data_IF_005828772292
#
_entry.id   IF_005828772292
#
_cell.length_a   1.000
_cell.length_b   1.000
_cell.length_c   1.000
_cell.angle_alpha   90.00
_cell.angle_beta   90.00
_cell.angle_gamma   90.00
#
_symmetry.space_group_name_H-M   'P 1'
#
loop_
_entity.id
_entity.type
_entity.pdbx_description
1 polymer ?
#
# COMPACT_ATOMS: atom_id res chain seq x y z
N UNK A 1 31.97 -10.83 0.74
CA UNK A 1 31.67 -9.34 0.45
C UNK A 1 30.83 -9.04 -0.32
N UNK A 2 29.45 -9.36 -0.83
CA UNK A 2 28.93 -8.66 -1.63
C UNK A 2 28.32 -7.32 -2.75
N UNK A 3 28.99 -6.87 -3.38
CA UNK A 3 29.09 -5.44 -3.70
C UNK A 3 28.21 -5.28 -5.09
N UNK A 4 27.33 -3.90 -4.41
CA UNK A 4 26.67 -3.17 -5.32
C UNK A 4 26.49 -2.06 -5.30
N UNK A 5 25.71 -1.35 -5.61
CA UNK A 5 25.46 0.60 -6.18
C UNK A 5 24.37 0.60 -5.17
N UNK A 6 23.79 0.13 -5.21
CA UNK A 6 22.46 0.21 -4.00
C UNK A 6 22.13 -1.23 -3.39
N UNK A 7 22.25 -1.26 -2.25
CA UNK A 7 21.48 -2.14 -1.44
C UNK A 7 19.94 -1.78 -1.23
N UNK A 8 19.05 -2.54 -1.44
CA UNK A 8 17.43 -2.48 -0.86
C UNK A 8 17.32 -3.31 0.51
N UNK A 9 16.59 -2.57 1.69
CA UNK A 9 16.25 -3.68 2.31
C UNK A 9 14.64 -4.31 2.28
N UNK A 10 14.33 -5.23 2.08
CA UNK A 10 12.78 -5.64 1.72
C UNK A 10 12.11 -5.61 0.65
N UNK A 11 11.78 -6.53 0.14
CA UNK A 11 11.36 -7.32 -1.00
C UNK A 11 10.22 -7.06 -1.55
N UNK A 12 9.40 -5.97 -0.90
CA UNK A 12 7.81 -5.84 -0.86
C UNK A 12 7.44 -5.01 -1.93
N UNK A 13 6.52 -4.59 -2.94
CA UNK A 13 6.09 -3.99 -3.84
C UNK A 13 7.20 -2.54 -3.82
N UNK A 14 6.89 -1.75 -2.99
CA UNK A 14 7.92 -0.67 -3.50
C UNK A 14 9.24 -1.00 -3.45
N UNK A 15 10.17 -1.76 -2.66
CA UNK A 15 11.43 -2.51 -2.58
C UNK A 15 11.64 -3.09 -4.02
N UNK A 16 11.23 -3.98 -4.53
CA UNK A 16 10.66 -4.37 -6.04
C UNK A 16 11.09 -3.27 -7.04
N UNK A 17 10.05 -2.54 -6.69
CA UNK A 17 10.18 -1.45 -7.94
C UNK A 17 10.91 -0.40 -7.75
N UNK A 18 11.67 0.13 -6.75
CA UNK A 18 12.88 0.73 -6.69
C UNK A 18 13.82 -0.23 -7.34
N UNK A 19 14.37 -1.34 -7.05
CA UNK A 19 15.18 -2.10 -7.64
C UNK A 19 14.93 -2.57 -9.25
N UNK A 20 13.60 -2.34 -10.03
CA UNK A 20 13.74 -2.50 -11.39
C UNK A 20 13.64 -1.13 -11.98
N UNK A 21 13.56 -0.03 -11.64
CA UNK A 21 13.66 2.02 -12.07
C UNK A 21 15.21 1.63 -11.99
N UNK A 22 15.78 0.96 -11.16
CA UNK A 22 17.18 1.56 -10.73
C UNK A 22 18.12 0.52 -11.78
N UNK A 23 17.95 -0.22 -11.69
CA UNK A 23 17.95 -1.37 -12.96
C UNK A 23 17.97 -1.51 -14.57
N UNK A 24 17.20 -0.47 -14.10
CA UNK A 24 16.89 -0.17 -15.93
C UNK A 24 17.65 1.07 -16.39
N UNK A 25 18.13 1.60 -15.45
CA UNK A 25 19.19 3.01 -14.96
C UNK A 25 20.31 2.33 -15.60
N UNK A 26 20.81 1.21 -15.72
CA UNK A 26 22.24 0.37 -15.75
C UNK A 26 22.54 0.32 -13.97
N UNK A 27 21.82 0.94 -12.78
CA UNK A 27 22.34 0.73 -11.43
C UNK A 27 22.50 -0.75 -11.46
N UNK A 28 23.28 -1.48 -10.67
CA UNK A 28 23.78 -3.09 -9.62
C UNK A 28 22.91 -2.40 -8.46
N UNK A 29 21.64 -3.60 -8.77
CA UNK A 29 20.69 -3.25 -7.57
C UNK A 29 20.65 -4.55 -6.96
N UNK A 30 20.60 -4.60 -5.68
CA UNK A 30 20.75 -5.96 -4.72
C UNK A 30 19.52 -5.77 -3.57
N UNK A 31 18.64 -6.35 -3.14
CA UNK A 31 17.56 -6.63 -2.72
C UNK A 31 18.00 -7.74 -1.66
N UNK A 32 17.51 -7.74 -0.24
CA UNK A 32 17.68 -8.66 1.14
C UNK A 32 16.07 -8.26 1.44
N UNK A 33 15.24 -9.93 1.49
CA UNK A 33 14.43 -10.26 1.51
C UNK A 33 14.69 -11.39 2.62
N UNK A 34 14.00 -10.84 3.67
CA UNK A 34 13.63 -11.67 5.20
C UNK A 34 13.10 -13.22 4.97
N UNK A 35 11.98 -12.86 4.38
CA UNK A 35 11.36 -13.68 4.23
C UNK A 35 11.77 -14.99 3.00
N UNK A 36 11.39 -16.13 3.62
CA UNK A 36 11.58 -17.28 1.89
C UNK A 36 10.81 -17.15 1.43
N UNK A 37 11.36 -17.72 -0.04
CA UNK A 37 10.42 -17.52 -1.45
C UNK A 37 9.24 -18.51 -1.12
N UNK A 38 8.08 -17.97 -1.71
CA UNK A 38 6.50 -18.51 -1.88
C UNK A 38 5.67 -18.77 -0.74
N UNK A 39 6.04 -17.54 0.38
CA UNK A 39 4.79 -17.33 1.36
C UNK A 39 3.92 -16.32 0.53
N UNK A 40 2.48 -16.63 0.51
CA UNK A 40 1.75 -16.38 -0.02
C UNK A 40 0.49 -15.56 1.13
N UNK A 41 0.57 -14.06 0.11
CA UNK A 41 -0.42 -12.39 0.94
C UNK A 41 -1.30 -13.58 0.87
N UNK A 42 -2.30 -13.19 2.22
CA UNK A 42 -3.80 -13.37 2.02
C UNK A 42 -4.48 -12.19 1.75
N UNK A 43 -4.17 -10.74 1.37
CA UNK A 43 -4.41 -9.73 0.75
C UNK A 43 -4.53 -9.49 -0.22
N UNK A 44 -5.58 -8.53 -0.59
CA UNK A 44 -5.80 -7.96 -1.77
C UNK A 44 -5.32 -6.89 -2.18
N UNK A 45 -4.91 -6.10 -3.13
CA UNK A 45 -4.62 -5.02 -3.69
C UNK A 45 -5.12 -4.00 -4.47
N UNK A 46 -5.40 -2.46 -4.43
CA UNK A 46 -6.19 -2.07 -5.43
C UNK A 46 -5.28 -1.48 -5.75
N UNK A 47 -4.61 -1.31 -6.94
CA UNK A 47 -3.73 -0.08 -7.83
C UNK A 47 -4.79 1.07 -8.33
N UNK A 48 -4.57 2.02 -7.98
CA UNK A 48 -5.32 3.51 -8.13
C UNK A 48 -4.53 4.35 -9.67
N UNK A 49 -5.21 5.14 -10.09
CA UNK A 49 -4.71 5.49 -10.91
C UNK A 49 -3.52 6.32 -11.04
N UNK A 50 -3.02 6.76 -9.69
CA UNK A 50 -1.27 7.14 -9.68
C UNK A 50 -0.29 6.24 -9.77
N UNK A 51 -0.80 5.32 -9.23
CA UNK A 51 -0.05 3.35 -9.21
C UNK A 51 0.20 3.24 -9.90
N UNK A 52 -1.18 3.14 -11.32
CA UNK A 52 -0.75 2.45 -12.59
C UNK A 52 -0.04 3.29 -13.21
N UNK A 53 0.35 4.47 -13.06
CA UNK A 53 0.81 5.85 -13.88
C UNK A 53 2.48 5.56 -13.57
N UNK A 54 2.55 5.08 -12.17
CA UNK A 54 3.64 4.54 -11.86
C UNK A 54 4.33 2.89 -12.62
N UNK A 55 3.97 2.56 -12.33
CA UNK A 55 4.43 0.95 -13.31
C UNK A 55 4.06 1.31 -14.47
N UNK A 56 3.17 1.92 -15.34
CA UNK A 56 3.42 2.43 -16.82
C UNK A 56 4.87 2.96 -16.85
N UNK A 57 5.29 3.76 -16.49
CA UNK A 57 6.66 5.01 -16.01
C UNK A 57 7.46 3.26 -16.28
N UNK A 58 7.43 2.41 -15.67
CA UNK A 58 8.27 1.26 -15.73
C UNK A 58 8.66 0.21 -16.65
N UNK A 59 7.35 0.83 -17.93
CA UNK A 59 7.06 -0.69 -18.74
C UNK A 59 6.08 -1.78 -18.50
N UNK A 60 5.70 -1.72 -17.62
CA UNK A 60 5.12 -2.76 -16.54
C UNK A 60 3.59 -3.14 -17.18
N UNK A 61 2.67 -1.65 -17.46
CA UNK A 61 1.68 -1.64 -17.78
C UNK A 61 1.01 -3.02 -17.52
N UNK A 62 0.96 -3.21 -19.12
CA UNK A 62 0.10 -4.32 -19.86
C UNK A 62 0.12 -5.98 -18.75
N UNK A 63 1.66 -5.95 -18.33
CA UNK A 63 1.68 -7.33 -17.84
C UNK A 63 0.52 -6.80 -16.31
N UNK A 64 0.88 -5.95 -15.63
CA UNK A 64 0.17 -5.94 -14.41
C UNK A 64 -1.61 -6.06 -14.59
N UNK A 65 -1.92 -4.64 -16.12
CA UNK A 65 -3.22 -5.16 -16.06
C UNK A 65 -3.53 -6.59 -16.78
N UNK A 66 -2.68 -7.51 -16.74
CA UNK A 66 -3.25 -8.95 -17.81
C UNK A 66 -3.87 -9.92 -16.32
N UNK A 67 -2.84 -9.23 -14.51
CA UNK A 67 -3.42 -10.47 -13.81
C UNK A 67 -4.18 -9.87 -13.23
N UNK A 68 -5.22 -8.37 -13.03
CA UNK A 68 -5.74 -8.24 -12.25
C UNK A 68 -7.18 -7.56 -13.17
N UNK A 69 -7.84 -7.37 -12.00
CA UNK A 69 -9.21 -7.20 -12.47
C UNK A 69 -9.49 -5.66 -11.87
N UNK A 70 -10.27 -4.84 -13.62
CA UNK A 70 -10.70 -3.89 -13.92
C UNK A 70 -11.80 -3.06 -12.97
N UNK A 71 -12.23 -2.03 -12.24
CA UNK A 71 -13.07 -1.96 -11.90
C UNK A 71 -13.16 -0.11 -11.57
N UNK A 72 -14.26 0.30 -12.69
CA UNK A 72 -15.12 1.46 -12.64
C UNK A 72 -15.10 2.07 -11.55
N UNK A 73 -16.45 1.19 -11.14
CA UNK A 73 -17.40 1.62 -10.36
C UNK A 73 -17.30 1.12 -8.95
N UNK A 74 -17.45 1.88 -7.48
CA UNK A 74 -17.63 1.37 -6.26
C UNK A 74 -18.48 1.48 -5.89
N UNK A 75 -19.37 0.68 -5.43
CA UNK A 75 -20.59 1.45 -4.53
C UNK A 75 -20.83 1.29 -3.43
N UNK A 76 -21.25 2.28 -2.25
CA UNK A 76 -21.13 1.72 -1.01
C UNK A 76 -22.61 2.02 -0.86
N UNK A 77 -23.01 1.24 0.51
CA UNK A 77 -23.86 0.79 0.99
C UNK A 77 -24.25 0.80 2.76
N UNK A 78 -24.90 1.13 2.94
CA UNK A 78 -25.29 0.45 4.68
C UNK A 78 -25.46 -0.79 4.83
N UNK A 79 -24.84 -1.50 5.56
CA UNK A 79 -24.95 -2.42 6.26
C UNK A 79 -26.15 -2.87 6.43
N UNK A 80 -27.04 -3.92 6.01
CA UNK A 80 -28.59 -4.56 5.74
C UNK A 80 -29.47 -3.31 5.12
N UNK A 81 -28.82 -2.08 4.65
CA UNK A 81 -29.45 -0.94 4.28
C UNK A 81 -29.99 -0.25 2.95
N UNK A 82 -30.06 0.57 2.57
CA UNK A 82 -29.72 1.52 1.19
C UNK A 82 -28.16 1.99 0.61
N UNK A 83 -28.49 1.71 -1.01
CA UNK A 83 -26.93 1.94 -1.42
C UNK A 83 -27.29 4.14 -0.82
N UNK A 84 -25.60 4.40 -0.38
CA UNK A 84 -25.40 5.40 -0.18
C UNK A 84 -24.61 6.60 -1.48
N UNK A 85 -23.94 5.62 -2.22
CA UNK A 85 -23.36 6.50 -3.20
C UNK A 85 -22.81 5.17 -4.16
N UNK A 86 -22.74 5.65 -5.57
CA UNK A 86 -21.49 4.92 -6.56
C UNK A 86 -20.69 6.00 -6.91
N UNK A 87 -18.92 5.59 -6.65
CA UNK A 87 -18.09 6.26 -6.94
C UNK A 87 -17.80 5.94 -8.13
N UNK A 88 -17.82 6.61 -9.83
CA UNK A 88 -17.58 6.43 -10.65
C UNK A 88 -16.20 6.93 -11.07
N UNK A 89 -14.96 5.99 -11.58
CA UNK A 89 -14.11 6.35 -11.88
C UNK A 89 -13.87 7.22 -13.50
N UNK A 90 -14.67 6.82 -13.85
CA UNK A 90 -14.61 7.21 -15.34
C UNK A 90 -14.78 8.59 -15.23
N UNK A 91 -15.06 9.23 -14.29
CA UNK A 91 -15.09 10.86 -14.45
C UNK A 91 -13.60 11.30 -14.33
N UNK A 92 -12.42 10.66 -14.26
CA UNK A 92 -11.35 11.68 -13.76
C UNK A 92 -10.56 11.36 -15.23
N UNK A 93 -10.55 12.77 -15.62
CA UNK A 93 -9.85 12.90 -17.01
C UNK A 93 -8.22 12.33 -16.82
N UNK A 94 -8.27 11.18 -16.49
CA UNK A 94 -6.66 10.56 -16.55
C UNK A 94 -6.79 9.05 -17.50
N UNK A 95 -6.08 8.50 -18.28
CA UNK A 95 -5.69 7.47 -18.90
C UNK A 95 -5.79 6.21 -18.30
N UNK A 96 -5.79 6.04 -16.68
CA UNK A 96 -6.27 5.00 -16.00
C UNK A 96 -7.55 5.24 -15.49
N UNK A 97 -8.74 5.80 -15.78
CA UNK A 97 -9.86 6.43 -14.64
C UNK A 97 -10.72 4.78 -14.44
N UNK A 98 -10.01 4.04 -13.94
CA UNK A 98 -10.53 2.80 -13.29
C UNK A 98 -9.35 2.25 -11.71
N UNK A 99 -10.02 1.18 -11.06
CA UNK A 99 -8.90 0.88 -10.17
C UNK A 99 -8.90 -0.77 -10.44
N UNK A 100 -7.48 -1.05 -10.53
CA UNK A 100 -7.23 -2.78 -10.46
C UNK A 100 -6.73 -3.21 -9.61
N UNK A 101 -7.85 -4.12 -8.85
CA UNK A 101 -7.83 -5.09 -8.11
C UNK A 101 -6.66 -6.09 -8.63
N UNK A 102 -5.60 -6.62 -7.51
CA UNK A 102 -4.73 -7.41 -7.72
C UNK A 102 -4.37 -8.10 -6.38
N UNK A 103 -4.03 -9.36 -6.76
CA UNK A 103 -3.19 -10.19 -5.71
C UNK A 103 -1.78 -9.90 -6.00
N UNK A 104 -1.39 -9.30 -4.39
CA UNK A 104 0.06 -9.12 -4.22
C UNK A 104 1.26 -10.02 -4.67
N UNK A 105 0.91 -11.01 -4.70
CA UNK A 105 1.72 -12.22 -4.93
C UNK A 105 2.17 -11.91 -6.41
N UNK A 106 1.45 -12.03 -6.95
CA UNK A 106 1.07 -11.83 -8.90
C UNK A 106 1.98 -10.59 -8.96
N UNK A 107 1.93 -9.16 -8.47
CA UNK A 107 2.41 -8.05 -8.96
C UNK A 107 3.61 -8.77 -8.06
N UNK A 108 4.18 -8.68 -7.10
CA UNK A 108 5.64 -9.64 -6.60
C UNK A 108 6.12 -10.16 -8.01
N UNK A 109 5.36 -11.07 -8.24
CA UNK A 109 6.20 -11.94 -9.15
C UNK A 109 6.90 -10.96 -10.47
N UNK A 110 5.88 -10.30 -10.97
CA UNK A 110 5.79 -9.64 -12.41
C UNK A 110 6.72 -8.09 -12.03
N UNK A 111 7.10 -8.03 -10.85
CA UNK A 111 8.53 -7.13 -10.33
C UNK A 111 9.63 -7.67 -10.29
N UNK A 112 9.46 -9.15 -9.37
CA UNK A 112 10.45 -10.05 -9.36
C UNK A 112 11.20 -10.11 -10.69
N UNK A 113 10.45 -10.68 -11.78
CA UNK A 113 10.82 -10.65 -12.87
C UNK A 113 11.09 -9.98 -13.76
N UNK A 114 10.75 -8.85 -14.02
CA UNK A 114 11.16 -7.50 -14.55
C UNK A 114 12.76 -7.26 -13.96
N UNK A 115 13.01 -6.81 -12.44
CA UNK A 115 13.85 -6.60 -11.87
C UNK A 115 15.07 -7.98 -12.19
N UNK A 116 15.07 -9.03 -12.38
CA UNK A 116 15.79 -10.50 -12.62
C UNK A 116 16.33 -10.35 -14.24
N UNK A 117 15.42 -9.82 -15.09
CA UNK A 117 15.73 -9.57 -16.46
C UNK A 117 16.36 -8.75 -16.97
N UNK A 118 16.93 -8.04 -15.76
CA UNK A 118 17.41 -6.63 -15.26
C UNK A 118 19.09 -6.94 -14.92
N UNK A 119 19.28 -8.06 -14.53
CA UNK A 119 20.46 -8.33 -13.63
C UNK A 119 19.86 -7.82 -12.29
N UNK A 120 19.05 -7.82 -12.13
CA UNK A 120 19.09 -7.51 -10.34
C UNK A 120 18.89 -8.78 -9.57
N UNK A 121 19.63 -8.40 -8.59
CA UNK A 121 19.97 -9.99 -7.63
C UNK A 121 19.36 -9.34 -6.06
N UNK A 122 18.49 -10.84 -5.81
CA UNK A 122 17.69 -10.78 -4.87
C UNK A 122 18.02 -12.38 -3.96
N UNK A 123 18.24 -11.46 -2.82
CA UNK A 123 18.48 -12.71 -1.62
C UNK A 123 17.68 -12.71 -0.60
N UNK A 124 16.82 -14.08 -0.97
CA UNK A 124 15.91 -14.43 -0.06
C UNK A 124 16.33 -15.10 1.46
N UNK A 125 15.63 -15.12 2.18
CA UNK A 125 15.79 -15.54 3.51
C UNK A 125 16.97 -15.18 4.43
N UNK A 126 17.07 -13.53 3.62
CA UNK A 126 18.14 -12.65 4.08
C UNK A 126 18.15 -12.05 5.01
N UNK A 127 18.13 -11.57 6.27
CA UNK A 127 17.82 -11.07 7.16
C UNK A 127 18.61 -9.77 7.64
N UNK A 128 18.36 -8.15 7.32
CA UNK A 128 19.12 -7.36 7.62
C UNK A 128 19.55 -7.44 9.35
N UNK A 129 20.89 -6.93 9.93
CA UNK A 129 21.06 -6.72 11.09
C UNK A 129 21.78 -5.67 11.82
N UNK A 130 22.54 -5.08 10.65
CA UNK A 130 23.24 -3.96 10.89
C UNK A 130 23.82 -2.99 9.92
N UNK A 131 24.13 -1.84 9.69
CA UNK A 131 24.90 -0.82 9.23
C UNK A 131 26.17 -1.16 10.19
N UNK A 132 27.30 -1.11 9.52
CA UNK A 132 28.59 -1.75 10.22
C UNK A 132 28.81 0.06 10.20
N UNK A 133 29.86 0.46 11.58
CA UNK A 133 30.15 2.05 11.20
C UNK A 133 31.52 1.73 10.57
N UNK A 134 31.93 2.84 9.82
CA UNK A 134 32.51 3.20 8.66
C UNK A 134 33.00 4.45 8.23
N UNK A 135 34.52 4.31 7.96
CA UNK A 135 34.62 5.81 7.23
C UNK A 135 35.18 5.74 5.94
N UNK A 136 34.37 4.94 5.15
CA UNK A 136 34.72 4.67 3.76
C UNK A 136 33.63 5.31 3.42
N UNK A 137 34.02 5.31 1.63
CA UNK A 137 33.07 6.09 0.48
C UNK A 137 31.67 4.86 0.48
N UNK A 138 31.39 4.06 1.36
CA UNK A 138 30.50 2.93 0.97
C UNK A 138 29.88 2.40 2.46
N UNK A 139 28.24 2.11 2.16
CA UNK A 139 27.79 1.28 3.36
C UNK A 139 28.11 0.10 3.35
N UNK A 140 28.76 0.27 4.53
CA UNK A 140 28.72 -2.01 4.96
C UNK A 140 27.89 -2.45 5.81
N UNK A 141 27.43 -3.30 5.29
CA UNK A 141 26.25 -4.01 6.11
C UNK A 141 26.57 -5.50 6.43
N UNK A 142 26.03 -5.92 7.50
CA UNK A 142 25.71 -7.18 7.70
C UNK A 142 24.60 -7.71 7.58
N UNK A 143 24.26 -8.90 7.06
CA UNK A 143 23.25 -9.85 7.40
C UNK A 143 23.17 -11.04 7.64
N UNK A 144 22.33 -11.73 8.02
CA UNK A 144 22.47 -13.32 7.98
C UNK A 144 21.13 -14.10 7.08
N UNK A 145 21.86 -14.80 6.02
CA UNK A 145 21.14 -15.46 5.63
C UNK A 145 21.00 -17.13 5.76
N UNK A 146 20.28 -17.20 6.21
CA UNK A 146 20.27 -19.12 6.41
C UNK A 146 20.70 -19.41 7.69
N UNK A 147 20.99 -18.78 8.77
CA UNK A 147 21.51 -18.00 9.98
C UNK A 147 22.89 -18.30 9.92
N UNK A 148 23.46 -17.64 8.67
CA UNK A 148 24.87 -17.46 8.43
C UNK A 148 24.41 -16.27 8.40
N UNK A 149 26.20 -15.68 8.80
CA UNK A 149 26.36 -14.01 8.41
C UNK A 149 27.15 -13.97 6.89
N UNK A 150 26.53 -13.11 6.34
CA UNK A 150 26.65 -12.34 5.19
C UNK A 150 26.64 -10.93 4.98
N UNK A 151 27.88 -10.17 4.17
CA UNK A 151 28.48 -8.72 4.24
C UNK A 151 28.09 -7.87 3.04
N UNK A 152 27.24 -7.13 2.80
CA UNK A 152 27.18 -6.35 1.74
C UNK A 152 28.15 -4.80 1.96
N UNK A 153 28.43 -4.35 0.60
CA UNK A 153 28.88 -3.23 1.03
C UNK A 153 28.30 -2.35 -0.62
N UNK A 154 27.88 -1.27 -0.51
CA UNK A 154 26.93 -0.41 -1.28
C UNK A 154 27.77 1.17 -1.34
N UNK A 155 27.04 1.42 -2.42
CA UNK A 155 27.22 2.99 -2.28
C UNK A 155 25.62 3.80 -1.68
N UNK A 156 24.91 3.41 -1.88
CA UNK A 156 23.22 3.42 -1.08
C UNK A 156 22.79 2.54 -0.69
N UNK A 157 21.85 3.02 0.60
CA UNK A 157 21.68 1.66 1.06
C UNK A 157 19.76 2.22 1.27
N UNK A 158 18.60 1.88 0.75
CA UNK A 158 17.24 1.80 1.07
C UNK A 158 16.61 1.37 1.70
N UNK A 159 15.68 1.69 2.87
CA UNK A 159 15.36 0.72 3.62
C UNK A 159 13.60 1.03 3.29
N UNK A 160 12.93 0.01 2.74
CA UNK A 160 12.07 -0.70 2.16
C UNK A 160 10.96 -1.60 3.03
N UNK A 161 11.86 -1.36 4.58
CA UNK A 161 11.75 -2.76 4.95
C UNK A 161 10.18 -2.33 5.94
N UNK A 162 9.12 -2.07 5.05
CA UNK A 162 7.67 -1.64 6.23
C UNK A 162 8.08 -1.03 7.48
N UNK A 163 6.68 -0.48 8.09
CA UNK A 163 6.47 -0.11 8.85
C UNK A 163 7.65 -0.14 10.41
N UNK A 164 7.74 -0.61 10.76
CA UNK A 164 8.72 -1.40 11.71
C UNK A 164 10.04 -1.26 11.16
N UNK A 165 10.73 -0.61 10.37
CA UNK A 165 12.31 -0.67 9.59
C UNK A 165 13.05 -0.44 10.61
N UNK A 166 13.89 -1.29 10.15
CA UNK A 166 15.44 -2.09 11.21
C UNK A 166 16.19 -1.30 10.66
N UNK A 167 16.46 -0.69 8.93
CA UNK A 167 17.05 0.25 8.17
C UNK A 167 17.33 1.78 9.48
N UNK A 168 15.71 2.18 9.17
CA UNK A 168 15.44 3.48 10.31
C UNK A 168 15.89 3.21 11.56
N UNK A 169 16.28 2.04 11.94
CA UNK A 169 16.31 2.40 13.47
C UNK A 169 18.01 2.09 13.59
N UNK A 170 18.14 1.52 12.68
CA UNK A 170 20.13 1.49 12.58
C UNK A 170 20.65 2.82 12.23
N UNK A 171 19.94 3.43 11.10
CA UNK A 171 20.17 5.18 10.55
C UNK A 171 19.85 6.12 11.90
N UNK A 172 19.22 6.06 13.30
CA UNK A 172 19.07 6.53 14.14
C UNK A 172 17.69 7.55 13.75
N UNK A 173 17.08 7.25 12.60
CA UNK A 173 16.15 8.49 12.51
C UNK A 173 15.04 8.31 13.52
N UNK A 174 14.45 9.94 13.82
CA UNK A 174 13.59 9.99 15.05
C UNK A 174 11.85 9.58 13.81
N UNK A 175 11.41 8.72 14.57
CA UNK A 175 9.93 8.02 14.38
C UNK A 175 8.65 8.55 15.10
N UNK A 176 7.77 8.94 14.56
CA UNK A 176 6.75 8.69 15.14
C UNK A 176 5.47 7.51 14.90
N UNK A 177 5.09 6.48 15.82
CA UNK A 177 4.33 5.52 15.21
C UNK A 177 3.19 5.83 16.29
N UNK A 178 1.54 6.11 15.29
CA UNK A 178 0.81 5.79 16.32
C UNK A 178 -0.06 4.81 15.30
N UNK A 179 -0.66 3.56 16.11
CA UNK A 179 -1.20 2.57 16.21
C UNK A 179 -2.79 2.79 16.62
N UNK A 180 -3.65 2.79 15.18
CA UNK A 180 -5.11 2.79 15.36
C UNK A 180 -5.89 1.79 16.24
N UNK A 181 -7.12 2.10 16.86
CA UNK A 181 -7.76 1.74 17.49
C UNK A 181 -8.66 0.58 16.12
N UNK A 182 -8.36 0.03 14.84
CA UNK A 182 -9.14 0.03 13.81
C UNK A 182 -8.35 -1.65 13.31
N UNK A 183 -9.10 -2.81 13.60
CA UNK A 183 -8.20 -3.93 12.53
C UNK A 183 -9.28 -4.77 12.05
N UNK A 184 -8.43 -4.70 10.59
CA UNK A 184 -8.56 -5.34 9.39
C UNK A 184 -8.42 -7.07 9.51
N UNK A 185 -9.36 -7.54 9.24
CA UNK A 185 -9.25 -8.66 8.66
C UNK A 185 -9.25 -8.24 6.93
N UNK A 186 -8.40 -9.69 6.64
CA UNK A 186 -8.55 -9.33 4.85
C UNK A 186 -7.91 -10.99 3.97
N UNK A 187 -8.99 -11.52 3.63
CA UNK A 187 -8.74 -12.60 2.83
C UNK A 187 -9.16 -12.96 1.29
N UNK A 188 -8.97 -13.85 0.61
CA UNK A 188 -8.85 -13.66 -0.96
C UNK A 188 -9.77 -15.18 -0.57
N UNK A 189 -10.90 -14.93 -1.38
CA UNK A 189 -12.07 -16.03 -1.49
C UNK A 189 -12.30 -16.73 -2.75
N UNK A 190 -13.26 -17.74 -3.17
CA UNK A 190 -13.03 -17.88 -4.85
C UNK A 190 -13.50 -16.84 -4.84
N UNK A 191 -13.08 -16.89 -6.80
CA UNK A 191 -14.05 -15.48 -7.60
C UNK A 191 -15.81 -15.90 -7.40
N UNK A 192 -16.63 -14.44 -7.01
CA UNK A 192 -18.11 -14.00 -7.06
C UNK A 192 -18.58 -13.76 -8.24
N UNK A 193 -19.09 -14.51 -8.79
CA UNK A 193 -19.16 -14.46 -10.16
C UNK A 193 -20.09 -13.38 -10.53
N UNK A 194 -21.40 -13.61 -9.40
CA UNK A 194 -22.53 -12.48 -9.04
C UNK A 194 -21.96 -11.06 -9.15
N UNK A 195 -21.08 -10.49 -8.46
CA UNK A 195 -20.57 -9.69 -8.72
C UNK A 195 -20.26 -8.78 -9.87
N UNK A 196 -19.51 -9.52 -10.59
CA UNK A 196 -19.49 -9.28 -11.78
C UNK A 196 -17.60 -8.57 -11.59
N UNK A 197 -17.82 -7.28 -12.02
CA UNK A 197 -17.10 -6.38 -12.29
C UNK A 197 -16.95 -4.78 -11.16
N UNK A 198 -18.22 -4.86 -10.53
CA UNK A 198 -18.33 -3.89 -9.19
C UNK A 198 -17.86 -4.09 -8.05
N UNK A 199 -17.01 -2.83 -7.25
CA UNK A 199 -16.50 -3.46 -6.35
C UNK A 199 -17.77 -2.72 -4.92
N UNK A 200 -17.95 -3.57 -4.11
CA UNK A 200 -19.20 -2.87 -3.23
C UNK A 200 -18.40 -2.56 -1.88
N UNK A 201 -18.44 -1.85 -1.22
CA UNK A 201 -18.30 -1.34 0.28
C UNK A 201 -19.91 -1.15 1.05
N UNK A 202 -19.71 -1.95 2.27
CA UNK A 202 -20.77 -1.71 3.59
C UNK A 202 -20.11 -1.05 4.50
N UNK A 203 -20.54 -0.04 4.80
CA UNK A 203 -20.67 0.76 6.62
C UNK A 203 -21.68 0.29 7.62
N UNK A 204 -21.26 0.62 8.80
CA UNK A 204 -22.17 0.88 9.50
C UNK A 204 -21.63 1.44 10.83
N UNK A 205 -22.44 1.34 11.96
CA UNK A 205 -21.35 1.78 13.18
C UNK A 205 -20.57 0.84 13.67
N UNK A 206 -19.51 1.59 13.60
CA UNK A 206 -17.95 0.50 13.68
C UNK A 206 -17.85 -0.75 13.30
N UNK A 207 -18.55 -0.89 12.19
CA UNK A 207 -18.53 -1.86 11.07
C UNK A 207 -18.26 -1.43 9.55
N UNK A 208 -16.87 -2.63 9.16
CA UNK A 208 -17.13 -1.95 7.40
C UNK A 208 -16.68 -2.99 7.10
N UNK A 209 -17.36 -3.04 5.44
CA UNK A 209 -16.81 -4.60 5.09
C UNK A 209 -16.65 -3.70 3.33
N UNK A 210 -15.54 -4.20 2.84
CA UNK A 210 -15.67 -4.85 0.99
C UNK A 210 -14.73 -6.02 0.48
N UNK A 211 -15.75 -5.81 -0.69
CA UNK A 211 -15.63 -6.85 -1.75
C UNK A 211 -15.19 -6.29 -2.87
N UNK A 212 -14.29 -7.08 -3.61
CA UNK A 212 -13.44 -6.47 -4.82
C UNK A 212 -13.06 -7.41 -5.60
N UNK A 213 -13.51 -7.36 -6.89
CA UNK A 213 -13.29 -9.05 -7.58
C UNK A 213 -11.69 -8.85 -8.19
N UNK A 214 -11.15 -9.57 -8.14
CA UNK A 214 -9.56 -9.85 -8.57
C UNK A 214 -10.22 -11.19 -10.22
N UNK A 215 -8.84 -11.25 -10.61
CA UNK A 215 -9.03 -12.26 -11.71
C UNK A 215 -9.74 -13.52 -11.21
N UNK A 216 -8.80 -14.63 -10.74
CA UNK A 216 -9.41 -15.35 -10.13
C UNK A 216 -9.78 -15.43 -8.85
N UNK A 217 -10.08 -14.49 -8.04
CA UNK A 217 -10.51 -14.44 -6.64
C UNK A 217 -11.28 -13.60 -6.57
N UNK A 218 -12.15 -13.18 -5.00
CA UNK A 218 -12.79 -12.20 -4.59
C UNK A 218 -11.55 -11.55 -3.42
N UNK A 219 -11.18 -10.17 -3.14
CA UNK A 219 -10.75 -9.55 -2.19
C UNK A 219 -11.86 -9.23 -1.16
N UNK A 220 -11.41 -9.56 -0.09
CA UNK A 220 -12.71 -8.93 1.02
C UNK A 220 -11.80 -8.52 2.50
N UNK A 221 -12.30 -7.47 2.55
CA UNK A 221 -11.82 -6.80 3.81
C UNK A 221 -12.97 -6.62 5.16
N UNK A 222 -12.79 -6.85 5.85
CA UNK A 222 -13.61 -6.47 6.74
C UNK A 222 -12.96 -5.69 8.35
N UNK A 223 -13.34 -4.85 8.48
CA UNK A 223 -13.40 -3.82 9.71
C UNK A 223 -13.73 -3.95 11.26
N UNK A 224 -13.04 -4.27 12.26
CA UNK A 224 -14.03 -4.27 13.66
C UNK A 224 -12.83 -3.47 14.46
N UNK A 225 -13.20 -2.81 15.72
CA UNK A 225 -12.53 -2.12 16.44
C UNK A 225 -11.72 -2.68 17.34
N UNK A 226 -10.87 -3.03 17.52
CA UNK A 226 -9.11 -3.77 18.13
C UNK A 226 -9.48 -4.22 19.08
N UNK A 227 -10.45 -3.76 20.52
CA UNK A 227 -11.20 -4.43 21.12
C UNK A 227 -11.76 -5.54 21.34
N UNK A 228 -12.71 -5.67 20.22
CA UNK A 228 -13.73 -6.80 20.41
C UNK A 228 -12.99 -8.17 19.42
N UNK A 229 -12.13 -7.69 18.36
CA UNK A 229 -11.04 -9.17 18.25
C UNK A 229 -10.91 -10.24 18.50
N UNK A 230 -10.53 -10.63 19.87
CA UNK A 230 -10.89 -11.81 20.50
C UNK A 230 -11.99 -12.62 20.96
N UNK A 231 -13.28 -11.46 21.40
CA UNK A 231 -14.31 -12.31 21.08
C UNK A 231 -14.95 -12.20 19.97
N UNK A 232 -14.57 -11.92 19.06
CA UNK A 232 -15.28 -12.20 17.34
C UNK A 232 -14.67 -13.56 17.26
N UNK A 233 -12.69 -13.65 17.20
CA UNK A 233 -12.24 -14.54 17.13
C UNK A 233 -13.22 -15.52 17.42
N UNK A 234 -13.73 -15.79 18.73
CA UNK A 234 -14.00 -16.85 19.66
C UNK A 234 -15.56 -17.41 18.99
N UNK A 235 -16.32 -16.66 18.72
CA UNK A 235 -17.59 -17.32 17.46
C UNK A 235 -17.27 -17.74 16.66
N UNK A 236 -15.70 -18.64 16.44
CA UNK A 236 -15.37 -19.11 14.96
C UNK A 236 -15.45 -18.33 13.92
N UNK A 237 -14.77 -19.52 12.85
CA UNK A 237 -14.63 -19.20 11.83
C UNK A 237 -16.32 -19.41 10.99
N UNK A 238 -16.92 -20.00 10.66
CA UNK A 238 -18.57 -20.26 9.93
C UNK A 238 -19.21 -18.97 10.68
N UNK A 239 -19.12 -18.62 11.89
CA UNK A 239 -20.00 -17.09 12.55
C UNK A 239 -19.43 -16.14 11.59
N UNK A 240 -18.31 -15.71 11.68
CA UNK A 240 -17.44 -14.64 10.27
C UNK A 240 -18.17 -14.78 9.27
N UNK A 241 -17.90 -16.11 8.59
CA UNK A 241 -18.42 -16.39 7.02
C UNK A 241 -19.97 -16.19 6.92
N UNK A 242 -20.28 -16.56 7.91
CA UNK A 242 -22.22 -15.91 7.96
C UNK A 242 -22.67 -14.50 8.39
N UNK A 243 -21.92 -14.04 8.72
CA UNK A 243 -21.82 -12.25 8.98
C UNK A 243 -21.53 -11.57 7.86
N UNK A 244 -20.37 -12.24 6.73
CA UNK A 244 -20.23 -11.70 5.63
C UNK A 244 -20.94 -12.06 4.36
N UNK A 245 -21.21 -13.23 4.46
CA UNK A 245 -23.06 -13.52 3.69
C UNK A 245 -23.97 -12.83 3.90
N UNK A 246 -24.47 -12.54 5.37
CA UNK A 246 -25.82 -11.39 5.33
C UNK A 246 -25.00 -9.94 5.06
N UNK A 247 -23.64 -9.41 5.10
CA UNK A 247 -23.42 -8.14 4.66
C UNK A 247 -23.62 -7.91 2.51
N UNK A 248 -23.15 -9.64 2.24
CA UNK A 248 -22.98 -9.26 0.73
C UNK A 248 -23.26 -11.18 0.58
N UNK A 249 -24.60 -10.90 -0.31
CA UNK A 249 -25.11 -12.54 -0.55
C UNK A 249 -24.68 -13.05 -1.35
N UNK A 250 -24.04 -12.05 -2.28
CA UNK A 250 -23.42 -12.46 -3.63
C UNK A 250 -21.79 -13.37 -3.45
N UNK A 251 -21.82 -13.03 -2.42
CA UNK A 251 -20.06 -13.66 -1.92
C UNK A 251 -20.48 -15.23 -1.07
N UNK A 252 -21.57 -15.73 -0.86
CA UNK A 252 -22.00 -16.88 0.35
C UNK A 252 -21.02 -17.86 -0.52
N UNK A 253 -21.51 -18.66 -1.54
CA UNK A 253 -20.81 -20.10 -1.72
C UNK A 253 -19.04 -19.69 -2.01
N UNK A 254 -18.72 -18.68 -2.38
CA UNK A 254 -17.54 -18.24 -1.98
C UNK A 254 -16.50 -18.37 -1.26
N UNK A 255 -17.37 -18.14 -0.11
CA UNK A 255 -16.83 -17.75 1.36
C UNK A 255 -16.28 -19.52 1.97
N UNK A 256 -16.71 -20.53 1.22
CA UNK A 256 -16.81 -21.64 1.56
C UNK A 256 -14.96 -22.55 1.13
N UNK A 257 -14.63 -21.44 0.58
CA UNK A 257 -12.72 -21.67 0.08
C UNK A 257 -12.16 -20.89 0.93
N UNK A 258 -12.71 -20.58 2.42
CA UNK A 258 -11.62 -20.38 3.53
C UNK A 258 -12.23 -21.06 4.37
N UNK A 259 -11.08 -21.84 4.82
CA UNK A 259 -11.44 -22.86 5.52
C UNK A 259 -10.81 -23.34 6.89
N UNK A 260 -9.33 -22.01 7.60
CA UNK A 260 -9.55 -21.76 8.34
C UNK A 260 -9.00 -20.54 8.63
N UNK A 261 -8.91 -19.66 9.97
CA UNK A 261 -8.49 -18.50 10.13
C UNK A 261 -6.60 -17.97 9.45
N UNK A 262 -6.16 -19.47 9.41
CA UNK A 262 -5.24 -19.18 8.80
C UNK A 262 -4.90 -18.48 7.27
N UNK A 263 -6.42 -18.77 6.95
CA UNK A 263 -6.80 -17.89 5.24
C UNK A 263 -7.03 -16.45 5.68
N UNK A 264 -7.00 -15.98 6.69
CA UNK A 264 -7.07 -14.73 6.87
C UNK A 264 -6.56 -13.94 7.96
N UNK A 265 -5.76 -12.96 7.10
CA UNK A 265 -4.81 -12.38 7.71
C UNK A 265 -5.42 -11.20 8.69
N UNK A 266 -5.10 -10.91 9.78
CA UNK A 266 -5.40 -9.63 10.70
C UNK A 266 -4.25 -8.75 10.96
N UNK A 267 -4.67 -7.49 10.67
CA UNK A 267 -3.95 -6.00 11.15
C UNK A 267 -4.34 -5.12 11.33
N UNK A 268 -3.22 -4.48 12.72
CA UNK A 268 -4.01 -3.25 12.83
C UNK A 268 -3.52 -1.85 12.50
N UNK A 269 -4.36 -1.10 11.69
CA UNK A 269 -3.75 0.14 10.87
C UNK A 269 -3.00 1.04 11.85
N UNK A 270 -1.73 1.78 10.71
CA UNK A 270 -0.86 2.12 11.63
C UNK A 270 -0.69 3.24 10.77
N UNK A 271 0.11 4.58 11.40
CA UNK A 271 0.77 5.62 10.51
C UNK A 271 2.07 5.98 11.29
N UNK A 272 2.99 6.23 10.68
CA UNK A 272 4.29 6.67 10.33
C UNK A 272 4.84 7.78 9.70
N UNK A 273 5.40 8.57 11.05
CA UNK A 273 5.75 9.84 11.11
C UNK A 273 7.32 10.12 10.95
N UNK A 274 7.91 10.33 9.99
CA UNK A 274 9.12 10.14 9.91
C UNK A 274 9.88 11.42 9.96
N UNK A 275 11.07 11.79 10.61
CA UNK A 275 11.38 13.29 10.84
C UNK A 275 11.85 13.57 9.53
N UNK A 276 12.86 12.92 8.62
CA UNK A 276 13.69 12.83 7.53
C UNK A 276 13.40 11.60 6.75
N UNK A 277 13.78 11.52 5.72
CA UNK A 277 13.58 10.67 4.90
C UNK A 277 14.81 9.95 4.22
N UNK A 278 15.97 10.68 4.59
CA UNK A 278 17.52 10.84 3.76
C UNK A 278 18.07 10.77 4.85
N UNK A 279 19.29 10.09 4.73
CA UNK A 279 20.41 10.31 5.46
C UNK A 279 21.80 10.07 4.38
N UNK A 280 23.11 10.09 4.99
CA UNK A 280 24.17 10.42 3.96
C UNK A 280 24.31 8.81 3.67
N UNK A 281 24.27 8.24 2.29
CA UNK A 281 24.21 7.16 2.07
C UNK A 281 23.34 6.32 2.20
N UNK A 282 21.39 6.97 2.56
CA UNK A 282 20.42 6.26 3.03
C UNK A 282 19.47 7.48 2.65
N UNK A 283 18.22 6.11 2.93
CA UNK A 283 16.85 6.50 1.98
C UNK A 283 16.06 5.65 2.75
N UNK A 284 14.60 6.30 3.19
CA UNK A 284 13.87 5.40 3.78
C UNK A 284 12.59 5.58 2.64
N UNK A 285 11.89 4.56 2.34
CA UNK A 285 10.46 4.24 1.02
C UNK A 285 9.69 3.68 1.88
N UNK A 286 8.29 4.09 1.01
CA UNK A 286 6.93 3.59 1.78
C UNK A 286 6.31 3.60 2.87
N UNK A 287 6.03 2.24 3.68
CA UNK A 287 6.01 2.06 5.03
C UNK A 287 6.95 2.54 6.05
N UNK A 288 7.76 2.37 5.59
CA UNK A 288 9.23 2.67 6.33
C UNK A 288 9.36 4.28 6.55
N UNK A 289 8.78 4.87 6.07
CA UNK A 289 9.00 6.16 5.73
C UNK A 289 7.62 7.12 6.18
N UNK A 290 6.36 6.26 5.70
CA UNK A 290 5.26 7.32 5.63
C UNK A 290 3.95 6.12 6.00
N UNK A 291 4.19 4.95 6.52
CA UNK A 291 2.86 4.24 6.59
C UNK A 291 1.80 4.99 7.12
N UNK A 292 0.48 4.06 6.81
CA UNK A 292 -1.10 5.14 6.66
C UNK A 292 -2.21 4.75 6.91
N UNK A 293 -3.55 4.95 7.15
CA UNK A 293 -4.64 3.93 7.28
C UNK A 293 -5.01 3.88 5.82
N UNK A 294 -5.65 2.09 6.02
CA UNK A 294 -5.73 1.74 4.53
C UNK A 294 -7.07 2.68 4.03
N UNK A 295 -7.70 3.13 4.65
CA UNK A 295 -9.15 3.86 3.97
C UNK A 295 -8.97 4.26 2.49
N UNK A 296 -7.76 4.84 2.43
CA UNK A 296 -7.52 5.36 0.47
C UNK A 296 -6.90 3.76 -0.15
N UNK A 297 -6.64 3.09 0.00
CA UNK A 297 -6.14 1.73 -0.32
C UNK A 297 -4.15 2.40 -0.75
N UNK A 298 -3.53 3.50 -0.70
CA UNK A 298 -2.67 4.19 -1.27
C UNK A 298 -1.19 3.56 -0.37
N UNK A 299 -1.18 2.89 0.08
CA UNK A 299 0.18 2.70 0.77
C UNK A 299 1.26 2.41 -0.46
N UNK A 300 0.60 1.01 -1.64
CA UNK A 300 1.42 0.18 -2.24
C UNK A 300 1.32 1.79 -3.67
N UNK A 301 0.58 2.59 -3.65
CA UNK A 301 0.36 3.33 -4.76
C UNK A 301 1.90 4.36 -4.24
N UNK A 302 1.51 4.97 -3.59
CA UNK A 302 2.41 5.76 -2.67
C UNK A 302 3.75 5.18 -2.44
N UNK A 303 4.50 3.88 -2.19
CA UNK A 303 5.50 3.15 -2.54
C UNK A 303 5.83 3.18 -3.85
N UNK A 304 4.99 2.56 -5.37
CA UNK A 304 5.22 2.84 -5.88
C UNK A 304 5.94 4.01 -6.96
N UNK A 305 5.21 5.23 -6.40
CA UNK A 305 5.66 6.42 -7.01
C UNK A 305 6.91 7.26 -6.37
N UNK A 306 7.31 6.85 -4.81
CA UNK A 306 8.41 6.81 -4.26
C UNK A 306 9.42 6.04 -4.73
N UNK A 307 9.28 4.73 -5.31
CA UNK A 307 10.32 4.20 -6.15
C UNK A 307 10.75 4.71 -7.55
N UNK A 308 9.91 5.41 -8.49
CA UNK A 308 10.05 6.04 -9.09
C UNK A 308 11.27 7.87 -9.00
N UNK A 309 10.48 8.38 -7.90
CA UNK A 309 11.00 9.84 -7.34
C UNK A 309 12.44 9.64 -6.84
N UNK A 310 12.49 8.35 -6.13
CA UNK A 310 14.07 8.17 -5.47
C UNK A 310 15.00 7.39 -6.67
N UNK A 311 14.34 6.63 -7.26
CA UNK A 311 15.44 6.16 -8.04
C UNK A 311 16.12 7.00 -9.52
N UNK A 312 15.28 8.14 -9.54
CA UNK A 312 15.83 9.10 -10.39
C UNK A 312 16.63 10.18 -9.79
N UNK A 313 16.45 10.34 -8.04
CA UNK A 313 17.15 10.92 -7.07
C UNK A 313 18.69 9.84 -6.88
N UNK A 314 18.58 8.91 -7.13
CA UNK A 314 19.38 8.48 -6.95
C UNK A 314 20.71 8.30 -7.94
N UNK A 315 19.96 8.43 -9.09
CA UNK A 315 20.62 8.30 -10.93
C UNK A 315 21.79 9.75 -10.57
N UNK A 316 20.62 10.71 -10.12
CA UNK A 316 21.53 12.17 -10.45
C UNK A 316 22.57 12.17 -9.34
N UNK A 317 22.65 11.28 -8.26
CA UNK A 317 23.68 11.10 -7.01
C UNK A 317 24.50 10.43 -8.01
N UNK A 318 24.83 9.64 -8.44
CA UNK A 318 25.46 8.71 -9.14
C UNK A 318 26.28 9.28 -10.17
N UNK A 319 25.81 10.65 -11.26
CA UNK A 319 26.56 11.12 -11.98
C UNK A 319 27.26 12.86 -11.15
N UNK A 320 27.15 13.42 -10.13
CA UNK A 320 27.74 14.42 -9.72
C UNK A 320 28.36 13.38 -8.42
N UNK A 321 28.44 12.42 -8.32
CA UNK A 321 29.01 11.38 -7.38
C UNK A 321 29.26 12.41 -5.98
N UNK A 322 27.90 12.46 -5.45
CA UNK A 322 27.41 13.20 -4.44
C UNK A 322 25.87 12.43 -3.95
N UNK A 323 26.46 11.92 -2.45
CA UNK A 323 25.75 10.65 -1.45
C UNK A 323 25.37 11.45 -0.37
N UNK A 324 24.93 12.62 -0.34
CA UNK A 324 25.02 13.01 0.82
C UNK A 324 23.30 13.03 1.54
N UNK A 325 23.01 13.20 2.72
CA UNK A 325 21.57 13.22 2.52
C UNK A 325 20.88 14.20 2.11
N UNK A 326 21.71 15.61 1.67
CA UNK A 326 21.34 16.98 0.96
C UNK A 326 20.76 16.42 -0.48
N UNK A 327 22.05 15.85 -1.18
CA UNK A 327 21.99 15.03 -2.82
C UNK A 327 20.21 14.54 -2.73
N UNK A 328 20.51 13.49 -1.68
CA UNK A 328 19.11 12.51 -1.64
C UNK A 328 17.48 13.50 -1.46
N UNK A 329 17.83 14.46 -0.46
CA UNK A 329 16.20 15.38 -0.26
C UNK A 329 15.73 15.70 -1.46
N UNK A 330 16.50 15.55 -2.50
CA UNK A 330 15.10 16.15 -3.79
C UNK A 330 14.17 15.06 -3.35
N UNK A 331 14.31 13.68 -3.77
CA UNK A 331 13.31 12.68 -3.45
C UNK A 331 12.36 12.96 -2.09
N UNK A 332 12.43 13.29 -0.95
CA UNK A 332 11.84 14.09 0.06
C UNK A 332 10.90 15.31 -0.31
N UNK A 333 11.51 15.67 -1.06
CA UNK A 333 10.87 17.61 -1.17
C UNK A 333 9.50 17.13 -2.08
N UNK A 334 10.16 16.29 -3.22
CA UNK A 334 9.20 16.17 -4.23
C UNK A 334 7.98 15.22 -3.55
N UNK A 335 7.99 13.95 -2.56
CA UNK A 335 7.37 13.15 -2.11
C UNK A 335 6.40 13.55 -0.75
N UNK A 336 7.04 14.32 0.19
CA UNK A 336 6.23 14.52 1.62
C UNK A 336 4.79 15.33 1.24
N UNK A 337 4.98 16.01 0.75
CA UNK A 337 3.48 16.78 0.67
C UNK A 337 2.82 16.03 0.05
N UNK A 338 2.46 15.36 -0.90
CA UNK A 338 1.40 14.53 -1.77
C UNK A 338 1.39 13.49 -0.35
N UNK A 339 2.24 12.81 -0.26
CA UNK A 339 2.05 11.69 1.23
C UNK A 339 1.07 12.10 2.47
N UNK A 340 1.70 13.32 2.68
CA UNK A 340 1.37 13.59 3.97
C UNK A 340 -0.34 14.18 3.45
N UNK A 341 -0.54 14.98 2.53
CA UNK A 341 -1.68 14.77 2.06
C UNK A 341 -3.01 13.31 2.17
N UNK A 342 -2.20 12.49 1.56
CA UNK A 342 -3.03 11.39 1.63
C UNK A 342 -3.11 10.54 3.03
N UNK A 343 -2.26 11.05 3.46
CA UNK A 343 -2.11 10.25 4.96
C UNK A 343 -3.51 11.13 6.18
N UNK A 344 -3.19 12.19 5.90
CA UNK A 344 -4.33 13.01 6.56
C UNK A 344 -5.92 13.14 6.27
N UNK A 345 -5.55 12.67 4.96
CA UNK A 345 -6.84 12.37 3.93
C UNK A 345 -7.42 10.78 4.56
N UNK A 346 -6.96 9.75 4.38
CA UNK A 346 -7.66 8.74 4.89
C UNK A 346 -7.68 8.64 5.82
N UNK A 347 -6.58 8.76 7.04
CA UNK A 347 -7.05 9.27 8.51
C UNK A 347 -8.65 10.08 8.39
N UNK A 348 -9.09 10.51 8.11
CA UNK A 348 -10.04 11.86 7.66
C UNK A 348 -10.93 10.67 7.58
N UNK A 349 -11.05 10.14 6.87
CA UNK A 349 -11.99 9.21 6.00
C UNK A 349 -12.57 8.86 6.74
N UNK A 350 -11.38 7.63 7.49
CA UNK A 350 -11.69 6.54 8.56
C UNK A 350 -12.43 6.98 9.48
N UNK A 351 -12.16 8.64 10.28
CA UNK A 351 -13.35 9.18 11.22
C UNK A 351 -15.19 8.67 10.70
N UNK A 352 -15.37 8.46 9.76
CA UNK A 352 -16.63 8.75 9.32
C UNK A 352 -17.01 7.23 8.69
N UNK A 353 -15.98 6.08 7.90
CA UNK A 353 -16.31 5.05 7.87
C UNK A 353 -16.22 4.11 8.97
N UNK A 354 -15.26 4.12 9.85
CA UNK A 354 -15.18 3.01 10.66
C UNK A 354 -15.38 3.32 12.16
N UNK A 355 -15.97 4.65 12.67
CA UNK A 355 -16.06 5.49 13.39
C UNK A 355 -17.40 4.25 14.77
N UNK A 356 -17.29 4.39 15.75
CA UNK A 356 -18.39 3.81 16.77
C UNK A 356 -19.31 5.01 17.81
N UNK A 357 -19.08 6.23 16.80
CA UNK A 357 -19.92 7.20 16.87
C UNK A 357 -21.09 7.56 16.12
N UNK A 358 -22.12 7.81 16.46
CA UNK A 358 -23.73 7.90 16.14
C UNK A 358 -23.60 9.04 15.01
N UNK A 359 -23.12 9.78 15.78
CA UNK A 359 -22.60 11.49 15.51
C UNK A 359 -21.88 11.62 13.83
N UNK A 360 -21.02 11.22 14.03
CA UNK A 360 -19.82 10.85 13.26
C UNK A 360 -19.94 9.87 11.95
N UNK A 361 -20.80 8.58 12.38
CA UNK A 361 -21.05 7.97 11.50
C UNK A 361 -22.55 8.51 10.21
N UNK A 362 -23.30 9.12 11.05
CA UNK A 362 -24.26 10.10 10.57
C UNK A 362 -23.71 11.19 9.31
N UNK A 363 -22.59 11.88 9.68
CA UNK A 363 -21.91 12.94 8.83
C UNK A 363 -21.42 12.40 8.04
N UNK A 364 -20.80 11.08 8.33
CA UNK A 364 -20.24 10.55 7.02
C UNK A 364 -21.29 9.92 5.86
N UNK A 365 -22.20 9.31 6.29
CA UNK A 365 -23.18 8.77 5.64
C UNK A 365 -23.69 10.25 4.67
N UNK A 366 -24.01 11.27 4.93
CA UNK A 366 -24.47 12.40 4.18
C UNK A 366 -23.67 12.94 3.62
N UNK A 367 -22.11 12.92 3.82
CA UNK A 367 -21.02 13.38 2.74
C UNK A 367 -20.62 12.06 1.89
N UNK A 368 -20.88 10.93 1.94
CA UNK A 368 -21.22 9.94 0.79
C UNK A 368 -22.27 10.12 -0.03
N UNK A 369 -23.63 10.19 0.31
CA UNK A 369 -24.90 10.72 -0.41
C UNK A 369 -24.70 11.43 -0.69
N UNK A 370 -24.09 12.63 -0.42
CA UNK A 370 -23.87 14.27 -1.22
C UNK A 370 -22.56 13.88 -2.31
N UNK A 371 -21.85 13.31 -1.74
CA UNK A 371 -20.37 13.24 -3.35
C UNK A 371 -21.14 12.31 -4.56
N UNK A 372 -21.80 11.20 -4.27
CA UNK A 372 -22.64 10.62 -4.90
C UNK A 372 -23.31 11.28 -5.93
N UNK A 373 -24.01 12.06 -5.50
CA UNK A 373 -25.36 13.45 -5.87
C UNK A 373 -24.46 14.18 -6.61
N UNK A 374 -23.35 14.75 -6.70
CA UNK A 374 -23.07 16.04 -6.78
C UNK A 374 -21.47 15.41 -8.00
N UNK A 375 -21.56 15.80 -9.19
CA UNK A 375 -20.77 15.22 -10.24
C UNK A 375 -19.06 15.87 -9.56
N UNK A 376 -18.66 17.21 -9.07
CA UNK A 376 -17.61 17.80 -8.66
C UNK A 376 -17.12 17.53 -7.69
N UNK A 377 -18.22 17.26 -6.61
CA UNK A 377 -17.44 16.68 -5.62
C UNK A 377 -17.25 15.14 -5.51
N UNK A 378 -17.92 14.52 -6.43
CA UNK A 378 -17.03 13.41 -6.79
C UNK A 378 -15.50 13.04 -7.39
N UNK A 379 -15.82 14.15 -8.52
CA UNK A 379 -14.41 14.28 -9.08
C UNK A 379 -13.57 14.75 -7.64
N UNK A 380 -13.83 15.95 -7.20
CA UNK A 380 -12.36 16.07 -5.99
C UNK A 380 -12.12 15.02 -4.87
N UNK A 381 -12.92 14.24 -4.79
CA UNK A 381 -13.09 13.61 -3.77
C UNK A 381 -12.24 12.34 -4.57
N UNK A 382 -12.46 11.66 -5.79
CA UNK A 382 -11.71 10.87 -6.48
C UNK A 382 -9.96 11.22 -6.40
N UNK A 383 -10.20 12.38 -7.34
CA UNK A 383 -8.88 13.19 -7.22
C UNK A 383 -7.84 12.77 -5.94
N UNK A 384 -8.39 13.37 -4.91
CA UNK A 384 -7.98 12.95 -3.94
C UNK A 384 -7.78 12.08 -3.22
N UNK A 385 -8.54 11.16 -3.32
CA UNK A 385 -8.10 9.79 -2.80
C UNK A 385 -7.07 9.10 -3.64
N UNK A 386 -7.69 9.13 -4.66
CA UNK A 386 -6.61 8.13 -6.02
C UNK A 386 -5.30 8.99 -5.94
N UNK A 387 -4.66 9.76 -4.94
CA UNK A 387 -3.28 10.69 -5.17
C UNK A 387 -3.23 11.22 -6.38
N UNK A 388 -4.02 12.06 -6.72
CA UNK A 388 -3.74 12.55 -8.31
C UNK A 388 -3.61 14.36 -7.90
N UNK A 389 -3.96 14.90 -6.67
CA UNK A 389 -3.97 15.88 -6.16
C UNK A 389 -2.93 16.12 -4.53
N UNK A 390 -2.67 16.98 -4.39
CA UNK A 390 -2.21 17.49 -2.98
C UNK A 390 -2.25 18.31 -2.77
N UNK A 391 -3.58 18.26 -2.38
CA UNK A 391 -4.79 19.73 -2.23
C UNK A 391 -5.84 19.80 -2.64
N UNK A 392 -7.08 20.14 -1.34
CA UNK A 392 -7.83 20.60 -1.76
C UNK A 392 -8.42 22.35 -2.07
N UNK A 393 -9.04 22.71 -2.53
CA UNK A 393 -9.36 24.09 -2.49
C UNK A 393 -10.42 24.90 -1.50
N UNK A 394 -10.43 25.83 -1.03
CA UNK A 394 -11.47 26.13 0.21
C UNK A 394 -12.54 26.00 -0.72
N UNK A 395 -12.89 26.03 -1.55
CA UNK A 395 -14.27 25.57 -2.25
C UNK A 395 -14.43 24.63 -1.85
N UNK A 396 -13.62 23.40 -2.37
CA UNK A 396 -13.86 21.89 -2.06
C UNK A 396 -13.84 21.53 -1.13
N UNK A 397 -12.84 21.81 0.26
CA UNK A 397 -13.46 21.67 1.30
C UNK A 397 -14.84 22.20 1.62
N UNK A 398 -15.33 23.28 2.15
CA UNK A 398 -16.19 23.95 2.35
C UNK A 398 -17.55 23.32 1.69
N UNK A 399 -17.89 22.66 0.27
CA UNK A 399 -18.79 22.04 -0.54
C UNK A 399 -18.49 20.14 -0.05
N UNK A 400 -17.84 19.63 1.07
CA UNK A 400 -17.76 18.54 1.79
C UNK A 400 -18.39 18.75 3.02
N UNK A 401 -18.06 19.60 3.85
CA UNK A 401 -19.35 19.77 5.01
C UNK A 401 -20.44 20.48 5.28
N UNK A 402 -20.69 21.06 4.11
CA UNK A 402 -21.85 22.44 3.60
C UNK A 402 -22.79 21.37 3.12
#
# INVERSE_FOLDING_TARGET
MEDCDVLIVGAGIGGLATGCALASNGLRACILEARPGGIRSMRGLTLQPNGLTAIGNMGLLDQVVSIGSKTTRVAWHEIGGKPLATFDYSVLDHPHNYLLTVVPDELELVLRDAFSKRNGMIYESTLFREIQPNRSERVLVKAERDGSPIGFSAKIIVGADGWNSKVRQALQIPVRVKEYCENFFFMLARRAASLGLEARQYVSLGEMAGFFPTQESTYIFYYVPSRIVREFKSRGLESFKKRLANIEPDVSDSLDSIGSWGDVADTVARRVDVKTWTADRAALLGDAAHALDPSWAQGANLSLQDAAALASTIERCFELNDFTAEALKGYEKERRKQTKFVQVGAERTARFTTTESSFYYRLGKRILQRTGRNKELMLAALKASCGLTDHLSMREKFRFIL
#
